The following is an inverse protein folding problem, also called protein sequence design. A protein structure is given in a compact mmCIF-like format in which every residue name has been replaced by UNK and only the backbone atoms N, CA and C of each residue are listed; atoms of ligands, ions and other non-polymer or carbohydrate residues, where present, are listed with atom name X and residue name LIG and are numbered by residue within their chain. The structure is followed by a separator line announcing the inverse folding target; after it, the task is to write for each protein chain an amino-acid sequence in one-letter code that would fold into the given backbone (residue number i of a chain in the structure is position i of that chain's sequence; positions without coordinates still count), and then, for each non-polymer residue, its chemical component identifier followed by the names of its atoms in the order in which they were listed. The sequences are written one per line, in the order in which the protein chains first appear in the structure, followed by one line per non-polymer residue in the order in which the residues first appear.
data_IF_658830719465
#
_entry.id   IF_658830719465
#
_cell.length_a   1.000
_cell.length_b   1.000
_cell.length_c   1.000
_cell.angle_alpha   90.00
_cell.angle_beta   90.00
_cell.angle_gamma   90.00
#
_symmetry.space_group_name_H-M   'P 1'
#
loop_
_entity.id
_entity.type
_entity.pdbx_description
1 polymer ?
#
# COMPACT_ATOMS: atom_id res chain seq x y z
N UNK A 1 24.53 20.22 13.74
CA UNK A 1 25.53 20.86 14.80
C UNK A 1 26.71 20.58 13.45
N UNK A 2 27.14 21.84 13.36
CA UNK A 2 28.80 22.21 12.62
C UNK A 2 29.53 21.81 13.10
N UNK A 3 30.59 20.95 13.51
CA UNK A 3 31.51 20.77 13.92
C UNK A 3 32.92 21.71 13.22
N UNK A 4 32.91 22.78 13.69
CA UNK A 4 34.18 24.09 13.90
C UNK A 4 35.72 23.09 14.66
N UNK A 5 36.70 23.18 13.48
CA UNK A 5 37.89 23.01 14.39
C UNK A 5 38.40 24.27 15.65
N UNK A 6 38.87 23.76 16.24
CA UNK A 6 39.35 24.86 17.36
C UNK A 6 39.89 25.92 16.72
N UNK A 7 40.55 26.00 15.37
CA UNK A 7 40.65 27.54 14.79
C UNK A 7 39.61 28.01 14.26
N UNK A 8 38.67 27.83 14.06
CA UNK A 8 37.59 28.34 13.06
C UNK A 8 37.15 27.70 12.34
N UNK A 9 38.18 26.78 11.36
CA UNK A 9 37.58 26.39 10.28
C UNK A 9 36.99 25.17 10.08
N UNK A 10 35.97 25.15 9.12
CA UNK A 10 35.12 24.49 8.84
C UNK A 10 35.52 22.77 8.36
N UNK A 11 35.58 21.85 8.83
CA UNK A 11 35.67 20.66 8.60
C UNK A 11 35.18 20.33 7.13
N UNK A 12 35.91 19.99 6.00
CA UNK A 12 35.22 18.93 4.94
C UNK A 12 34.77 17.59 5.34
N UNK A 13 33.65 17.66 4.99
CA UNK A 13 32.64 16.07 5.37
C UNK A 13 33.16 15.62 4.72
N UNK A 14 32.62 15.69 3.08
CA UNK A 14 32.91 14.66 1.96
C UNK A 14 33.75 15.63 1.18
N UNK A 15 34.48 15.13 -0.12
CA UNK A 15 34.81 15.19 -1.01
C UNK A 15 33.93 15.88 -2.06
N UNK A 16 34.12 17.22 -2.88
CA UNK A 16 33.68 17.74 -3.80
C UNK A 16 32.90 16.66 -4.82
N UNK A 17 31.73 16.61 -4.93
CA UNK A 17 31.83 15.19 -5.67
C UNK A 17 30.54 13.78 -4.90
N UNK A 18 30.84 13.69 -4.05
CA UNK A 18 30.54 13.22 -3.18
C UNK A 18 28.55 13.15 -2.73
N UNK A 19 27.77 12.60 -2.44
CA UNK A 19 26.92 12.80 -2.06
C UNK A 19 26.66 12.44 -0.69
N UNK A 20 26.16 13.28 0.19
CA UNK A 20 26.40 13.13 1.87
C UNK A 20 25.39 11.83 2.13
N UNK A 21 26.16 10.65 2.37
CA UNK A 21 25.52 9.55 3.51
C UNK A 21 24.65 9.55 4.21
N UNK A 22 23.34 9.68 4.57
CA UNK A 22 22.51 9.54 6.03
C UNK A 22 22.04 8.15 6.21
N UNK A 23 22.33 7.47 7.80
CA UNK A 23 21.96 6.11 7.55
C UNK A 23 20.43 6.26 7.77
N UNK A 24 20.13 5.32 7.48
CA UNK A 24 18.00 5.26 7.37
C UNK A 24 17.78 4.80 8.80
N UNK A 25 17.32 6.33 9.58
CA UNK A 25 16.83 5.61 10.32
C UNK A 25 15.57 4.64 10.60
N UNK A 26 14.72 4.23 11.80
CA UNK A 26 13.65 3.41 12.17
C UNK A 26 12.74 4.20 11.67
N UNK A 27 12.52 5.75 12.24
CA UNK A 27 11.44 6.26 11.21
C UNK A 27 11.66 6.42 9.77
N UNK A 28 12.16 5.94 9.05
CA UNK A 28 12.20 6.35 7.48
C UNK A 28 12.25 4.66 6.91
N UNK A 29 12.57 3.68 8.03
CA UNK A 29 12.12 2.54 7.29
C UNK A 29 10.80 1.41 7.47
N UNK A 30 10.02 2.69 8.38
CA UNK A 30 8.82 2.18 8.72
C UNK A 30 6.99 1.55 7.85
N UNK A 31 6.97 0.65 7.87
CA UNK A 31 6.30 -0.42 6.53
C UNK A 31 6.97 -0.43 5.25
N UNK A 32 8.17 -0.48 5.37
CA UNK A 32 8.79 -0.38 3.67
C UNK A 32 9.04 -1.89 3.34
N UNK A 33 8.40 -2.27 2.49
CA UNK A 33 8.48 -3.33 1.35
C UNK A 33 9.50 -4.36 1.04
N UNK A 34 10.69 -3.91 1.82
CA UNK A 34 11.94 -4.97 1.37
C UNK A 34 11.81 -6.12 2.35
N UNK A 35 10.80 -7.41 1.55
CA UNK A 35 11.02 -8.54 2.63
C UNK A 35 10.91 -9.19 1.21
N UNK A 36 11.60 -10.82 1.56
CA UNK A 36 12.29 -11.36 0.35
C UNK A 36 11.22 -12.43 0.26
N UNK A 37 10.33 -12.50 0.49
CA UNK A 37 8.88 -13.27 -0.05
C UNK A 37 7.37 -12.99 -0.37
N UNK A 38 6.89 -13.55 -0.69
CA UNK A 38 5.07 -13.15 -1.10
C UNK A 38 4.40 -14.53 -1.58
N UNK A 39 2.78 -14.38 -0.72
CA UNK A 39 2.43 -15.44 -1.21
C UNK A 39 0.80 -14.28 -1.44
N UNK A 40 -0.31 -15.06 -2.54
CA UNK A 40 -1.00 -14.45 -3.19
C UNK A 40 -2.38 -15.11 -3.05
N UNK A 41 -2.61 -15.32 -2.68
CA UNK A 41 -4.13 -15.89 -2.91
C UNK A 41 -5.48 -15.58 -1.52
N UNK A 42 -6.67 -15.47 -2.52
CA UNK A 42 -7.40 -15.58 -3.46
C UNK A 42 -9.08 -14.93 -3.49
N UNK A 43 -9.57 -14.05 -4.33
CA UNK A 43 -10.28 -14.05 -5.38
C UNK A 43 -11.77 -14.80 -4.08
N UNK A 44 -12.43 -14.09 -4.77
CA UNK A 44 -14.11 -13.80 -4.67
C UNK A 44 -14.34 -13.18 -2.81
N UNK A 45 -13.99 -11.81 -2.58
CA UNK A 45 -14.31 -11.43 -1.06
C UNK A 45 -14.75 -10.08 -1.27
N UNK A 46 -15.86 -9.47 -0.66
CA UNK A 46 -16.56 -8.03 -0.65
C UNK A 46 -18.10 -8.28 -0.02
N UNK A 47 -18.66 -9.17 0.16
CA UNK A 47 -20.59 -8.80 0.53
C UNK A 47 -19.89 -9.39 2.48
N UNK A 48 -21.30 -8.62 2.66
CA UNK A 48 -21.55 -8.73 3.90
C UNK A 48 -21.21 -10.23 4.78
N UNK A 49 -22.00 -10.99 3.52
CA UNK A 49 -21.54 -12.91 4.11
C UNK A 49 -20.48 -13.06 4.76
N UNK A 50 -19.00 -12.10 3.69
CA UNK A 50 -17.91 -12.69 3.65
C UNK A 50 -17.06 -11.89 4.95
N UNK A 51 -17.49 -10.84 5.90
CA UNK A 51 -16.86 -10.62 6.40
C UNK A 51 -16.87 -11.71 8.05
N UNK A 52 -15.60 -11.64 8.85
CA UNK A 52 -15.43 -13.00 9.75
C UNK A 52 -16.19 -12.73 10.83
N UNK A 53 -16.70 -11.00 11.07
CA UNK A 53 -17.80 -11.37 12.02
C UNK A 53 -19.32 -11.22 11.80
N UNK A 54 -19.84 -11.77 10.28
CA UNK A 54 -20.77 -11.51 10.05
C UNK A 54 -22.05 -12.22 10.88
N UNK A 55 -21.99 -13.17 12.09
CA UNK A 55 -22.90 -13.88 12.77
C UNK A 55 -22.75 -12.59 14.22
N UNK A 56 -21.83 -12.46 14.35
CA UNK A 56 -21.73 -11.76 15.64
C UNK A 56 -22.37 -10.03 15.64
N UNK A 57 -22.33 -9.81 14.66
CA UNK A 57 -22.04 -8.32 14.54
C UNK A 57 -23.39 -7.81 14.56
N UNK A 58 -23.52 -6.73 15.52
CA UNK A 58 -25.22 -6.07 15.87
C UNK A 58 -24.53 -5.49 14.89
N UNK A 59 -26.54 -4.95 14.76
CA UNK A 59 -26.67 -4.09 13.17
C UNK A 59 -25.99 -2.38 13.31
N UNK A 60 -25.99 -2.23 14.47
CA UNK A 60 -26.13 -0.97 14.78
C UNK A 60 -24.73 -0.55 15.56
N UNK A 61 -23.76 -1.36 15.58
CA UNK A 61 -22.36 -1.14 15.92
C UNK A 61 -21.38 -0.74 14.23
N UNK A 62 -21.25 0.70 14.22
CA UNK A 62 -20.95 0.93 12.87
C UNK A 62 -19.20 1.48 13.24
N UNK A 63 -18.46 0.56 13.95
CA UNK A 63 -17.28 0.88 14.73
C UNK A 63 -16.45 0.13 13.53
N UNK A 64 -15.54 0.69 12.65
CA UNK A 64 -14.48 0.16 11.69
C UNK A 64 -13.76 -0.55 12.40
N UNK A 65 -12.86 -0.58 13.53
CA UNK A 65 -11.81 -1.22 14.19
C UNK A 65 -12.51 -2.94 14.61
N UNK A 66 -13.56 -2.63 14.23
CA UNK A 66 -14.52 -4.27 14.49
C UNK A 66 -15.26 -4.90 13.57
N UNK A 67 -15.49 -4.22 12.59
CA UNK A 67 -15.54 -4.30 11.08
C UNK A 67 -14.75 -4.92 10.54
N UNK A 68 -13.56 -5.15 10.97
CA UNK A 68 -12.37 -5.45 9.95
C UNK A 68 -12.94 -6.82 9.03
N UNK A 69 -12.49 -6.73 7.81
CA UNK A 69 -13.14 -7.90 6.99
C UNK A 69 -11.63 -8.89 6.89
N UNK A 70 -10.38 -8.32 6.88
CA UNK A 70 -9.30 -8.86 7.12
C UNK A 70 -8.46 -8.94 8.31
N UNK A 71 -7.96 -10.09 8.71
CA UNK A 71 -7.24 -10.16 10.05
C UNK A 71 -5.74 -9.70 9.93
N UNK A 72 -5.11 -8.39 9.37
CA UNK A 72 -4.31 -7.63 9.46
C UNK A 72 -3.51 -7.26 10.79
N UNK A 73 -2.54 -6.77 10.61
CA UNK A 73 -1.51 -6.17 11.44
C UNK A 73 -2.52 -4.58 11.35
N UNK A 74 -2.45 -4.31 12.57
CA UNK A 74 -3.11 -3.30 13.05
C UNK A 74 -1.71 -2.35 13.75
N UNK A 75 -1.12 -1.61 12.47
CA UNK A 75 -0.23 -0.50 13.30
C UNK A 75 -1.11 0.91 13.63
N UNK A 76 -0.53 1.31 15.06
CA UNK A 76 -0.59 2.51 15.34
C UNK A 76 -0.02 3.72 14.84
N UNK A 77 -0.51 5.19 14.51
CA UNK A 77 0.16 5.92 14.49
C UNK A 77 0.03 6.67 15.49
N UNK A 78 0.60 7.42 16.65
CA UNK A 78 0.04 8.57 17.19
C UNK A 78 1.08 9.50 17.27
N UNK A 79 0.38 10.53 18.34
CA UNK A 79 1.81 11.86 18.84
C UNK A 79 2.43 11.05 19.95
N UNK A 80 2.96 10.84 20.54
CA UNK A 80 3.18 11.21 21.95
C UNK A 80 3.49 12.39 22.62
N UNK A 81 2.30 11.97 23.86
CA UNK A 81 1.76 13.64 24.74
C UNK A 81 3.08 14.46 24.98
N UNK A 82 4.23 13.81 25.51
CA UNK A 82 5.38 13.88 25.58
C UNK A 82 6.60 14.82 25.51
N UNK A 83 6.99 14.34 23.91
CA UNK A 83 7.87 14.55 23.04
C UNK A 83 6.59 14.66 21.86
N UNK A 84 7.03 15.68 21.00
CA UNK A 84 5.91 16.00 19.84
C UNK A 84 6.94 15.34 18.74
N UNK A 85 6.74 14.02 19.04
CA UNK A 85 7.46 13.21 18.06
C UNK A 85 6.68 12.22 17.58
N UNK A 86 6.21 11.48 16.38
CA UNK A 86 5.23 10.20 16.35
C UNK A 86 5.55 8.89 16.47
N UNK A 87 4.98 8.55 17.41
CA UNK A 87 5.09 7.45 17.68
C UNK A 87 4.17 6.11 16.94
N UNK A 88 5.19 5.82 16.48
CA UNK A 88 5.04 4.42 15.53
C UNK A 88 4.95 2.95 15.73
N UNK A 89 3.97 2.58 16.16
CA UNK A 89 3.83 1.01 16.83
C UNK A 89 3.35 0.46 16.18
N UNK A 90 3.95 -0.96 15.80
CA UNK A 90 4.17 -1.98 14.89
C UNK A 90 3.13 -3.08 16.17
N UNK A 91 2.31 -3.82 15.45
CA UNK A 91 1.53 -5.52 15.82
C UNK A 91 2.09 -6.34 15.38
N UNK A 92 2.75 -6.58 17.09
CA UNK A 92 3.51 -7.42 17.72
C UNK A 92 2.71 -9.12 17.76
N UNK A 93 1.43 -8.91 17.86
CA UNK A 93 0.66 -10.18 17.32
C UNK A 93 0.88 -11.24 16.44
N UNK A 94 1.36 -12.29 16.69
CA UNK A 94 1.95 -13.79 16.00
C UNK A 94 0.64 -14.12 15.41
N UNK A 95 -1.00 -13.69 15.86
CA UNK A 95 -2.20 -14.26 15.47
C UNK A 95 -2.66 -13.58 14.65
N UNK A 96 -1.80 -13.01 13.37
CA UNK A 96 -2.00 -12.31 12.31
C UNK A 96 -1.97 -12.86 10.91
N UNK A 97 -2.71 -13.42 10.23
CA UNK A 97 -3.07 -14.17 9.35
C UNK A 97 -3.18 -13.27 7.91
N UNK A 98 -3.02 -12.01 7.84
CA UNK A 98 -2.78 -11.81 6.34
C UNK A 98 -2.24 -10.00 6.44
N UNK A 99 -1.19 -9.89 5.62
CA UNK A 99 -0.73 -8.04 5.69
C UNK A 99 -1.55 -7.83 4.86
N UNK A 100 -2.52 -7.87 3.96
CA UNK A 100 -3.55 -7.28 3.11
C UNK A 100 -4.55 -6.54 4.46
N UNK A 101 -4.45 -4.91 4.26
CA UNK A 101 -5.70 -4.17 4.97
C UNK A 101 -6.60 -3.86 3.98
N UNK A 102 -7.48 -2.74 4.37
CA UNK A 102 -7.76 -2.12 3.92
C UNK A 102 -7.98 -0.84 3.00
N UNK A 103 -6.67 -0.41 3.23
CA UNK A 103 -5.97 0.36 2.55
C UNK A 103 -5.11 -0.28 1.40
N UNK A 104 -5.31 -1.70 0.90
CA UNK A 104 -4.71 -2.20 -0.15
C UNK A 104 -5.38 -1.79 -1.43
N UNK A 105 -4.76 -1.51 -2.24
CA UNK A 105 -5.34 -1.53 -3.86
C UNK A 105 -4.81 -2.73 -4.64
N UNK A 106 -6.15 -2.54 -6.02
CA UNK A 106 -5.89 -3.92 -6.83
C UNK A 106 -5.23 -3.09 -8.37
N UNK A 107 -4.10 -3.33 -8.80
CA UNK A 107 -3.64 -2.82 -10.15
C UNK A 107 -3.19 -4.30 -10.71
N UNK A 108 -3.78 -4.16 -12.23
CA UNK A 108 -3.87 -5.08 -12.88
C UNK A 108 -3.05 -4.62 -13.98
N UNK A 109 -2.97 -5.43 -14.93
CA UNK A 109 -1.73 -5.20 -16.51
C UNK A 109 -0.52 -6.10 -16.53
N UNK A 110 0.18 -5.58 -16.94
CA UNK A 110 1.64 -6.15 -17.35
C UNK A 110 2.29 -4.90 -17.26
N UNK A 111 3.64 -4.62 -16.60
CA UNK A 111 4.65 -3.46 -16.68
C UNK A 111 5.41 -3.44 -17.94
N UNK A 112 6.68 -2.72 -17.99
CA UNK A 112 7.93 -2.90 -18.54
C UNK A 112 8.86 -3.77 -18.58
N UNK A 113 8.85 -3.75 -17.14
CA UNK A 113 9.64 -4.66 -16.06
C UNK A 113 9.06 -6.75 -16.08
N UNK A 114 7.67 -6.40 -16.50
CA UNK A 114 6.78 -7.93 -16.15
C UNK A 114 7.46 -8.56 -17.44
N UNK A 115 7.97 -10.02 -17.25
CA UNK A 115 8.32 -10.84 -18.49
C UNK A 115 6.56 -10.90 -18.99
N UNK A 116 6.17 -11.43 -20.46
CA UNK A 116 5.28 -11.99 -21.14
C UNK A 116 4.57 -13.07 -19.96
N UNK A 117 5.43 -13.94 -20.17
CA UNK A 117 4.97 -15.29 -19.36
C UNK A 117 3.88 -15.13 -18.39
N UNK A 118 4.46 -14.14 -17.66
CA UNK A 118 3.32 -13.61 -16.41
C UNK A 118 2.42 -12.59 -16.27
N UNK A 119 1.80 -12.40 -17.33
CA UNK A 119 0.69 -11.19 -18.09
C UNK A 119 -0.57 -12.48 -18.07
N UNK A 120 -0.98 -13.03 -17.27
CA UNK A 120 -2.35 -12.97 -17.10
C UNK A 120 -3.70 -12.71 -16.80
N UNK A 121 -4.37 -12.25 -17.69
CA UNK A 121 -5.45 -11.16 -17.33
C UNK A 121 -6.28 -11.32 -16.30
N UNK A 122 -6.20 -12.46 -15.83
CA UNK A 122 -7.15 -13.28 -14.16
C UNK A 122 -6.11 -12.71 -13.39
N UNK A 123 -4.34 -12.52 -13.47
CA UNK A 123 -3.87 -12.54 -12.05
C UNK A 123 -3.99 -11.28 -11.48
N UNK A 124 -4.64 -10.63 -10.24
CA UNK A 124 -4.66 -9.74 -9.22
C UNK A 124 -3.22 -9.76 -8.32
N UNK A 125 -2.87 -8.15 -8.90
CA UNK A 125 -1.40 -7.94 -7.94
C UNK A 125 -2.07 -6.97 -6.66
N UNK A 126 -1.21 -6.43 -6.04
CA UNK A 126 -2.03 -5.71 -5.08
C UNK A 126 -0.43 -4.87 -4.23
N UNK A 127 -0.93 -3.57 -4.16
CA UNK A 127 -0.47 -2.64 -3.18
C UNK A 127 -0.79 -1.25 -2.78
N UNK A 128 -0.54 -1.11 -1.39
CA UNK A 128 -0.91 -0.14 -0.20
C UNK A 128 -0.98 1.12 -1.22
N UNK A 129 -2.12 1.48 -1.13
CA UNK A 129 -2.35 3.05 -1.41
C UNK A 129 -1.10 3.85 -1.18
N UNK A 130 -0.39 4.08 0.00
CA UNK A 130 0.53 5.11 0.25
C UNK A 130 2.12 4.89 -0.54
N UNK A 131 1.49 4.11 -1.50
CA UNK A 131 2.91 3.52 -1.75
C UNK A 131 3.08 4.02 -3.60
N UNK A 132 4.08 4.61 -4.11
CA UNK A 132 3.77 4.72 -5.52
C UNK A 132 5.44 3.74 -5.85
N UNK A 133 5.28 3.18 -7.74
CA UNK A 133 6.26 2.20 -8.10
C UNK A 133 6.16 2.76 -9.55
N UNK A 134 7.78 3.45 -9.98
CA UNK A 134 8.28 3.55 -11.15
C UNK A 134 6.89 2.93 -12.52
N UNK A 135 6.69 1.54 -11.69
CA UNK A 135 6.39 0.97 -13.16
C UNK A 135 4.75 0.62 -12.87
N UNK A 136 3.94 1.23 -12.09
CA UNK A 136 2.07 1.75 -12.06
C UNK A 136 2.00 2.90 -12.77
N UNK A 137 0.69 2.61 -13.31
CA UNK A 137 0.51 3.76 -14.00
C UNK A 137 -0.98 4.05 -13.38
N UNK A 138 -1.82 4.80 -13.89
CA UNK A 138 -3.57 5.23 -13.88
C UNK A 138 -3.95 5.10 -15.29
N UNK A 139 -4.91 4.20 -15.28
CA UNK A 139 -5.77 4.90 -16.81
C UNK A 139 -7.48 5.04 -16.31
N UNK A 140 -7.85 6.37 -17.16
CA UNK A 140 -9.35 6.62 -16.55
C UNK A 140 -10.45 5.45 -16.99
N UNK A 141 -11.49 5.53 -16.06
CA UNK A 141 -12.83 5.22 -16.48
C UNK A 141 -13.65 6.14 -15.92
N UNK A 142 -14.41 5.78 -16.90
CA UNK A 142 -16.07 6.71 -17.73
C UNK A 142 -17.00 6.21 -17.48
N UNK A 143 -18.90 6.83 -16.77
CA UNK A 143 -19.87 6.28 -17.06
C UNK A 143 -20.04 6.60 -18.66
N UNK A 144 -20.39 6.05 -19.25
CA UNK A 144 -21.47 6.15 -20.39
C UNK A 144 -22.55 6.91 -20.06
N UNK A 145 -22.75 8.34 -20.92
CA UNK A 145 -23.62 8.80 -20.39
C UNK A 145 -24.54 8.81 -21.57
N UNK A 146 -26.23 8.58 -21.42
CA UNK A 146 -26.91 8.57 -22.95
C UNK A 146 -27.68 7.23 -22.92
N UNK A 147 -28.79 6.59 -23.57
CA UNK A 147 -29.28 5.74 -24.16
C UNK A 147 -28.41 4.75 -24.73
N UNK A 148 -28.48 3.58 -24.22
CA UNK A 148 -27.79 2.28 -25.07
C UNK A 148 -28.30 2.45 -26.34
N UNK A 149 -27.68 2.75 -27.38
CA UNK A 149 -28.06 2.53 -29.10
C UNK A 149 -28.55 0.70 -29.26
N UNK A 150 -29.84 0.85 -29.08
CA UNK A 150 -30.08 -0.62 -29.43
C UNK A 150 -30.39 -0.80 -31.32
N UNK A 151 -29.50 -0.02 -31.62
CA UNK A 151 -29.12 -0.80 -33.27
C UNK A 151 -28.90 -2.24 -33.51
N UNK A 152 -29.99 -2.80 -33.69
CA UNK A 152 -29.71 -4.36 -33.54
C UNK A 152 -29.02 -4.82 -34.68
N UNK A 153 -28.21 -4.20 -35.21
CA UNK A 153 -27.02 -4.47 -36.03
C UNK A 153 -25.67 -3.68 -36.05
N UNK A 154 -24.70 -4.18 -35.16
CA UNK A 154 -23.71 -3.54 -35.08
C UNK A 154 -22.87 -4.65 -35.88
N UNK A 155 -21.70 -4.27 -37.33
CA UNK A 155 -21.31 -4.86 -37.99
C UNK A 155 -19.84 -4.69 -37.12
N UNK A 156 -18.92 -6.04 -36.76
CA UNK A 156 -17.44 -5.48 -36.48
C UNK A 156 -16.66 -4.66 -37.50
N UNK A 157 -16.19 -4.09 -37.08
CA UNK A 157 -15.22 -3.22 -37.54
C UNK A 157 -13.87 -3.73 -37.93
N UNK A 158 -14.17 -4.24 -39.28
CA UNK A 158 -12.45 -5.21 -39.60
C UNK A 158 -11.54 -3.67 -40.35
#
# INVERSE_FOLDING_TARGET
MDTFLSNGRIVARNLPGNLATVPVDEQETYLRYNFTRSDNRNYRDGDRSSSRLFRDQDVADNNPSKNVMYNSPKHKVGKDEESDKMKREFDSSANRTTLIDDNVRVYKGGSWRDRVYWIDPSQRRYLPEYIATDYIGFRNAMSRVGSKSQKANKRPRG
#
